data_IF_307547777879
#
_entry.id   IF_307547777879
#
_cell.length_a   1.000
_cell.length_b   1.000
_cell.length_c   1.000
_cell.angle_alpha   90.00
_cell.angle_beta   90.00
_cell.angle_gamma   90.00
#
_symmetry.space_group_name_H-M   'P 1'
#
loop_
_entity.id
_entity.type
_entity.pdbx_description
1 polymer ?
#
# COMPACT_ATOMS: atom_id res chain seq x y z
N UNK A 1 6.39 3.98 20.37
CA UNK A 1 6.85 2.46 19.02
C UNK A 1 5.44 2.07 18.86
N UNK A 2 5.29 1.27 19.44
CA UNK A 2 4.28 -0.22 19.23
C UNK A 2 2.59 0.44 19.31
N UNK A 3 2.71 1.36 19.61
CA UNK A 3 1.03 1.78 19.40
C UNK A 3 1.14 2.76 18.20
N UNK A 4 1.84 3.33 17.88
CA UNK A 4 2.19 4.37 16.36
C UNK A 4 1.95 2.87 15.05
N UNK A 5 2.04 2.03 15.07
CA UNK A 5 2.85 0.57 14.58
C UNK A 5 1.43 0.11 14.38
N UNK A 6 0.42 -0.23 15.78
CA UNK A 6 -0.83 -0.73 15.81
C UNK A 6 -1.67 0.10 14.99
N UNK A 7 -1.81 1.30 15.05
CA UNK A 7 -2.21 2.46 14.62
C UNK A 7 -2.44 2.36 12.92
N UNK A 8 -0.58 2.49 12.69
CA UNK A 8 -0.41 2.43 11.13
C UNK A 8 -0.79 0.87 9.98
N UNK A 9 -0.80 -0.45 11.06
CA UNK A 9 -1.76 -1.72 10.54
C UNK A 9 -2.89 -1.52 10.60
N UNK A 10 -3.86 -0.77 11.88
CA UNK A 10 -5.12 -0.05 11.35
C UNK A 10 -5.22 0.48 10.47
N UNK A 11 -4.59 1.15 10.16
CA UNK A 11 -5.09 2.16 8.90
C UNK A 11 -5.09 1.89 7.35
N UNK A 12 -3.79 0.64 7.25
CA UNK A 12 -3.68 -0.21 6.24
C UNK A 12 -4.56 -0.67 5.50
N UNK A 13 -5.25 -1.38 7.27
CA UNK A 13 -5.81 -2.65 7.02
C UNK A 13 -7.65 -2.29 6.85
N UNK A 14 -7.49 -0.93 7.39
CA UNK A 14 -9.03 -0.05 6.83
C UNK A 14 -9.07 0.88 5.50
N UNK A 15 -8.20 1.03 5.20
CA UNK A 15 -8.24 2.07 3.93
C UNK A 15 -8.28 3.33 4.30
N UNK A 16 -7.46 3.53 5.29
CA UNK A 16 -7.94 5.44 5.90
C UNK A 16 -6.49 5.58 5.53
N UNK A 17 -6.21 6.25 4.30
CA UNK A 17 -5.34 7.01 3.80
C UNK A 17 -5.11 8.09 4.63
N UNK A 18 -5.87 8.87 5.35
CA UNK A 18 -5.29 10.29 6.38
C UNK A 18 -4.61 9.63 7.66
N UNK A 19 -5.33 8.50 8.21
CA UNK A 19 -4.15 8.15 8.94
C UNK A 19 -3.45 7.37 9.15
N UNK A 20 -3.18 6.54 7.47
CA UNK A 20 -2.16 5.89 6.91
C UNK A 20 -0.55 7.13 7.05
N UNK A 21 -1.24 8.09 6.70
CA UNK A 21 -0.02 9.32 6.53
C UNK A 21 0.62 9.74 7.57
N UNK A 22 -0.46 10.17 8.92
CA UNK A 22 -0.26 10.74 9.78
C UNK A 22 0.87 9.88 10.76
N UNK A 23 0.30 8.43 10.55
CA UNK A 23 0.97 7.00 11.37
C UNK A 23 2.27 7.45 10.63
N UNK A 24 2.60 7.45 9.59
CA UNK A 24 3.86 7.86 8.98
C UNK A 24 4.93 8.78 9.67
N UNK A 25 4.07 10.09 9.79
CA UNK A 25 4.85 11.23 10.28
C UNK A 25 5.41 10.80 11.61
N UNK A 26 4.56 10.28 12.56
CA UNK A 26 4.68 9.90 14.08
C UNK A 26 5.96 9.24 14.26
N UNK A 27 6.03 8.06 12.62
CA UNK A 27 7.30 6.97 12.49
C UNK A 27 8.90 7.35 12.20
N UNK A 28 8.59 8.76 11.80
CA UNK A 28 9.86 9.53 11.60
C UNK A 28 11.08 9.78 12.26
N UNK A 29 10.70 10.11 13.47
CA UNK A 29 11.74 10.23 14.61
C UNK A 29 12.31 8.76 15.55
N UNK A 30 11.20 7.85 14.86
CA UNK A 30 11.82 6.76 15.51
C UNK A 30 13.02 6.39 14.44
N UNK A 31 12.83 6.44 13.01
CA UNK A 31 13.86 5.87 12.08
C UNK A 31 14.76 6.67 12.54
N UNK A 32 15.30 8.05 12.45
CA UNK A 32 16.09 8.53 13.48
C UNK A 32 16.49 8.40 14.45
N UNK A 33 16.01 8.08 15.52
CA UNK A 33 16.57 7.13 16.62
C UNK A 33 17.28 5.88 16.53
N UNK A 34 16.77 5.24 15.56
CA UNK A 34 17.07 3.38 15.46
C UNK A 34 18.44 4.28 14.62
N UNK A 35 18.49 4.92 13.59
CA UNK A 35 19.95 4.96 13.00
C UNK A 35 20.11 4.81 11.70
N UNK A 36 18.08 4.45 11.32
CA UNK A 36 18.18 3.90 10.08
C UNK A 36 17.75 5.17 8.67
N UNK A 37 18.78 6.28 9.31
CA UNK A 37 18.68 7.40 8.58
C UNK A 37 18.62 7.33 6.51
N UNK A 38 18.90 6.47 5.63
CA UNK A 38 18.00 6.02 4.50
C UNK A 38 16.43 6.12 4.42
N UNK A 39 16.23 5.39 5.08
CA UNK A 39 14.43 4.69 5.78
C UNK A 39 13.98 6.20 6.21
N UNK A 40 14.43 6.88 6.96
CA UNK A 40 13.82 8.61 7.30
C UNK A 40 13.87 9.29 6.20
N UNK A 41 15.05 9.26 5.60
CA UNK A 41 14.77 10.42 4.59
C UNK A 41 13.91 9.60 3.34
N UNK A 42 14.05 8.37 2.85
CA UNK A 42 12.97 7.93 2.17
C UNK A 42 11.48 8.46 2.25
N UNK A 43 11.18 7.87 4.03
CA UNK A 43 9.64 8.70 4.42
C UNK A 43 9.28 9.75 4.29
N UNK A 44 10.52 10.75 4.43
CA UNK A 44 9.95 12.03 4.52
C UNK A 44 9.94 12.68 2.91
N UNK A 45 10.35 11.93 1.89
CA UNK A 45 10.26 12.41 0.21
C UNK A 45 8.87 11.59 0.14
N UNK A 46 8.54 10.04 0.61
CA UNK A 46 7.39 9.66 0.26
C UNK A 46 6.26 10.58 1.25
N UNK A 47 6.46 11.55 2.19
CA UNK A 47 5.16 12.20 2.81
C UNK A 47 4.87 13.33 1.97
N UNK A 48 6.13 13.78 1.55
CA UNK A 48 6.08 15.15 0.28
C UNK A 48 5.09 14.97 -0.72
N UNK A 49 5.78 13.64 -1.28
CA UNK A 49 4.99 13.62 -2.41
C UNK A 49 3.34 12.76 -2.39
N UNK A 50 2.91 12.53 -1.22
CA UNK A 50 1.75 12.06 -1.07
C UNK A 50 0.70 13.11 -0.45
N UNK A 51 1.49 14.24 -0.05
CA UNK A 51 0.78 15.59 0.48
C UNK A 51 0.50 16.50 -1.43
N UNK A 52 1.38 16.44 -2.30
CA UNK A 52 1.57 16.84 -3.41
C UNK A 52 0.70 16.07 -4.25
N UNK A 53 0.10 14.76 -4.10
CA UNK A 53 -1.00 13.71 -4.64
C UNK A 53 -1.85 14.22 -4.92
N UNK A 54 -2.47 15.38 -4.44
CA UNK A 54 -3.98 15.72 -4.69
C UNK A 54 -3.70 17.13 -6.30
N UNK A 55 -2.70 17.14 -6.15
CA UNK A 55 -2.22 18.31 -7.56
C UNK A 55 -2.13 17.77 -8.72
N UNK A 56 -1.03 16.65 -8.75
CA UNK A 56 -0.74 15.60 -9.62
C UNK A 56 -1.32 14.78 -10.25
N UNK A 57 -2.64 13.93 -9.44
CA UNK A 57 -4.13 13.49 -9.81
C UNK A 57 -4.81 14.20 -10.23
N UNK A 58 -5.70 13.24 -10.91
CA UNK A 58 -7.51 13.62 -11.09
C UNK A 58 -8.02 13.73 -9.69
N UNK A 59 -8.69 15.11 -9.62
CA UNK A 59 -9.97 14.41 -8.17
C UNK A 59 -10.71 13.52 -7.90
N UNK A 60 -11.00 13.02 -9.26
CA UNK A 60 -12.13 11.98 -8.76
C UNK A 60 -11.61 10.71 -8.53
N UNK A 61 -10.09 10.70 -8.89
CA UNK A 61 -8.84 9.19 -8.98
C UNK A 61 -8.40 9.89 -7.68
N UNK A 62 -8.50 10.70 -7.40
CA UNK A 62 -7.70 11.14 -5.64
C UNK A 62 -9.04 10.90 -4.74
N UNK A 63 -10.30 11.01 -4.95
CA UNK A 63 -11.41 10.79 -3.66
C UNK A 63 -11.25 9.05 -3.79
N UNK A 64 -11.47 8.73 -5.02
CA UNK A 64 -11.42 7.47 -5.18
C UNK A 64 -10.21 6.71 -4.18
N UNK A 65 -9.24 7.21 -4.53
CA UNK A 65 -8.24 6.58 -3.77
C UNK A 65 -8.29 6.87 -2.63
N UNK A 66 -8.54 7.68 -1.74
CA UNK A 66 -8.79 7.91 -0.36
C UNK A 66 -9.73 7.68 0.21
N UNK A 67 -10.81 6.96 -0.25
CA UNK A 67 -12.33 6.65 -0.06
C UNK A 67 -11.51 4.63 0.10
N UNK A 68 -10.45 4.37 0.20
CA UNK A 68 -10.40 3.00 0.57
C UNK A 68 -9.58 2.29 -0.70
N UNK A 69 -9.28 2.30 -2.04
CA UNK A 69 -9.15 1.86 -3.28
C UNK A 69 -7.01 1.99 -2.88
N UNK A 70 -6.63 2.65 -2.02
CA UNK A 70 -5.23 2.62 -2.43
C UNK A 70 -5.02 0.82 -1.60
N UNK A 71 -5.63 0.38 -1.12
CA UNK A 71 -5.36 -1.15 -0.54
C UNK A 71 -6.92 -2.05 -1.24
N UNK A 72 -6.10 -3.45 -1.54
CA UNK A 72 -7.32 -4.66 -2.09
C UNK A 72 -7.50 -5.96 -0.94
N UNK A 73 -8.38 -6.01 -1.39
CA UNK A 73 -8.99 -7.04 -0.67
C UNK A 73 -9.65 -8.63 -1.69
N UNK A 74 -9.06 -9.72 -1.14
CA UNK A 74 -9.41 -10.77 -2.08
C UNK A 74 -10.90 -11.38 -1.17
N UNK A 75 -11.27 -10.91 -0.17
CA UNK A 75 -12.82 -11.38 0.46
C UNK A 75 -13.38 -10.56 1.35
N UNK A 76 -14.12 -10.50 1.66
CA UNK A 76 -15.50 -9.34 3.02
C UNK A 76 -14.85 -9.56 4.40
N UNK A 77 -13.64 -9.52 4.73
CA UNK A 77 -12.74 -9.73 5.87
C UNK A 77 -11.98 -8.32 6.23
N UNK A 78 -11.94 -7.80 7.18
CA UNK A 78 -10.93 -6.81 7.59
C UNK A 78 -9.73 -6.71 7.26
N UNK A 79 -9.22 -7.79 7.15
CA UNK A 79 -7.62 -7.82 6.38
C UNK A 79 -7.44 -7.28 5.09
N UNK A 80 -7.49 -5.69 4.82
CA UNK A 80 -7.07 -5.16 3.57
C UNK A 80 -5.52 -5.20 3.37
N UNK A 81 -5.03 -5.85 2.38
CA UNK A 81 -3.57 -6.08 1.62
C UNK A 81 -2.46 -4.96 1.27
N UNK A 82 -1.49 -4.62 1.15
CA UNK A 82 -1.29 -3.17 0.67
C UNK A 82 -0.94 -3.95 -1.00
N UNK A 83 -1.16 -2.73 -2.06
CA UNK A 83 -1.35 -2.64 -3.39
C UNK A 83 0.21 -3.85 -3.76
N UNK A 84 1.13 -3.23 -3.39
CA UNK A 84 2.42 -3.82 -3.75
C UNK A 84 2.92 -5.20 -3.07
N UNK A 85 2.39 -5.46 -1.76
CA UNK A 85 2.35 -7.20 -1.21
C UNK A 85 1.77 -7.90 -2.60
N UNK A 86 0.21 -7.30 -3.06
CA UNK A 86 -0.20 -8.46 -3.67
C UNK A 86 0.38 -7.66 -5.38
N UNK A 87 1.20 -7.81 -5.44
CA UNK A 87 1.88 -7.24 -6.61
C UNK A 87 3.04 -8.51 -6.51
N UNK A 88 4.00 -8.28 -5.35
CA UNK A 88 4.79 -9.18 -5.15
C UNK A 88 4.25 -10.61 -4.87
N UNK A 89 3.07 -10.82 -4.32
CA UNK A 89 2.89 -12.66 -3.16
C UNK A 89 1.99 -12.82 -4.70
N UNK A 90 1.78 -12.35 -5.19
CA UNK A 90 0.50 -12.66 -6.29
C UNK A 90 0.59 -12.46 -7.47
N UNK A 91 0.65 -11.18 -7.93
CA UNK A 91 1.08 -10.89 -9.65
C UNK A 91 2.39 -11.83 -9.92
N UNK A 92 3.29 -11.35 -9.01
CA UNK A 92 4.54 -11.59 -9.74
C UNK A 92 4.64 -13.21 -9.25
N UNK A 93 4.24 -14.05 -8.65
CA UNK A 93 3.77 -15.57 -8.52
C UNK A 93 3.17 -16.31 -9.37
N UNK A 94 2.31 -15.59 -10.18
CA UNK A 94 1.53 -15.82 -11.02
C UNK A 94 1.88 -15.41 -12.49
N UNK A 95 2.73 -14.42 -12.97
CA UNK A 95 3.76 -14.09 -13.73
C UNK A 95 4.87 -15.13 -13.91
N UNK A 96 4.96 -16.50 -14.14
CA UNK A 96 5.51 -18.02 -14.37
C UNK A 96 6.59 -17.19 -15.49
N UNK A 97 7.47 -16.80 -15.52
CA UNK A 97 8.15 -16.36 -17.13
C UNK A 97 7.98 -18.20 -18.04
N UNK A 98 7.57 -17.45 -19.12
CA UNK A 98 7.65 -19.04 -20.14
C UNK A 98 8.97 -19.29 -20.47
N UNK A 99 9.21 -20.72 -20.27
CA UNK A 99 10.65 -21.07 -20.68
C UNK A 99 10.69 -22.11 -19.66
N UNK A 100 9.88 -22.76 -18.73
CA UNK A 100 10.24 -24.07 -17.96
C UNK A 100 8.78 -25.13 -18.09
N UNK A 101 8.54 -26.16 -18.05
CA UNK A 101 7.84 -27.18 -18.51
C UNK A 101 6.56 -26.68 -18.29
N UNK A 102 5.82 -25.41 -17.64
CA UNK A 102 4.52 -25.43 -17.28
C UNK A 102 3.75 -24.45 -18.28
N UNK A 103 2.17 -24.66 -18.59
CA UNK A 103 1.32 -24.08 -19.90
C UNK A 103 1.22 -22.99 -19.21
N UNK A 104 1.08 -21.46 -19.90
CA UNK A 104 0.72 -20.42 -19.52
C UNK A 104 -0.74 -20.14 -19.52
N UNK A 105 -1.25 -19.82 -18.66
CA UNK A 105 -3.08 -20.13 -18.51
C UNK A 105 -3.12 -18.57 -17.25
N UNK A 106 -3.66 -17.70 -18.58
CA UNK A 106 -4.02 -16.41 -17.28
C UNK A 106 -5.37 -17.58 -16.62
N UNK A 107 -5.55 -17.06 -15.22
CA UNK A 107 -6.22 -17.79 -13.95
C UNK A 107 -7.15 -16.29 -14.46
N UNK A 108 -8.17 -16.56 -14.44
CA UNK A 108 -9.53 -15.77 -14.74
C UNK A 108 -9.97 -14.88 -13.30
N UNK A 109 -9.59 -15.26 -12.00
CA UNK A 109 -10.24 -15.44 -10.76
C UNK A 109 -9.66 -13.88 -9.95
N UNK A 110 -8.78 -13.43 -10.02
CA UNK A 110 -7.96 -12.56 -9.28
C UNK A 110 -8.65 -11.20 -8.64
N UNK A 111 -9.22 -10.57 -9.22
CA UNK A 111 -9.39 -9.10 -8.81
C UNK A 111 -11.12 -8.63 -9.27
N UNK A 112 -11.96 -8.74 -8.01
CA UNK A 112 -13.06 -7.79 -8.01
C UNK A 112 -12.54 -6.35 -7.53
N UNK A 113 -12.57 -5.72 -8.78
CA UNK A 113 -12.12 -3.79 -8.70
C UNK A 113 -13.93 -3.61 -8.47
N UNK A 114 -13.94 -3.62 -7.30
CA UNK A 114 -15.56 -2.72 -6.43
C UNK A 114 -15.87 -2.00 -7.63
N UNK A 115 -17.19 -2.12 -8.27
CA UNK A 115 -17.78 -1.27 -8.93
C UNK A 115 -19.06 -0.58 -8.28
#
# INVERSE_FOLDING_TARGET
MVSVLKDFIAAECMGDWNQHLQTIERMIPYFHASGHFPNAKSVQLYLQDMQELSIQMDPEEFQKFTEGYFTARRSDGFFLISMDQIIEQILMKSISVEGGPFKCGVMESIIYING
#
